data_IF_628735179963
#
_entry.id   IF_628735179963
#
_cell.length_a   1.000
_cell.length_b   1.000
_cell.length_c   1.000
_cell.angle_alpha   90.00
_cell.angle_beta   90.00
_cell.angle_gamma   90.00
#
_symmetry.space_group_name_H-M   'P 1'
#
loop_
_entity.id
_entity.type
_entity.pdbx_description
1 polymer ?
#
# COMPACT_ATOMS: atom_id res chain seq x y z
N UNK A 1 -20.24 21.75 -1.64
CA UNK A 1 -19.28 20.88 -1.81
C UNK A 1 -19.18 20.63 -0.15
N UNK A 2 -19.30 19.68 0.03
CA UNK A 2 -18.89 19.15 1.87
C UNK A 2 -17.09 19.03 1.54
N UNK A 3 -16.35 19.94 1.74
CA UNK A 3 -15.00 19.69 2.11
C UNK A 3 -15.29 18.47 3.34
N UNK A 4 -14.98 17.51 3.37
CA UNK A 4 -14.09 16.61 3.78
C UNK A 4 -13.37 16.98 4.97
N UNK A 5 -13.29 16.85 5.88
CA UNK A 5 -12.49 17.97 7.27
C UNK A 5 -11.57 16.23 6.92
N UNK A 6 -10.18 16.35 7.63
CA UNK A 6 -8.84 15.62 7.61
C UNK A 6 -9.13 14.91 8.82
N UNK A 7 -10.37 15.34 9.65
CA UNK A 7 -10.94 14.71 10.92
C UNK A 7 -11.92 13.06 10.55
N UNK A 8 -12.95 13.93 9.32
CA UNK A 8 -13.83 12.62 8.66
C UNK A 8 -12.97 11.71 7.55
N UNK A 9 -11.80 11.99 6.93
CA UNK A 9 -11.30 10.82 6.70
C UNK A 9 -10.81 10.32 7.37
N UNK A 10 -9.53 10.50 8.15
CA UNK A 10 -9.11 9.90 8.96
C UNK A 10 -10.18 8.66 9.87
N UNK A 11 -11.39 9.42 10.14
CA UNK A 11 -12.40 8.33 10.63
C UNK A 11 -12.57 7.52 9.96
N UNK A 12 -13.13 7.77 8.47
CA UNK A 12 -13.41 6.76 7.58
C UNK A 12 -12.34 5.90 6.95
N UNK A 13 -10.89 5.98 7.06
CA UNK A 13 -9.71 4.73 7.11
C UNK A 13 -9.40 4.62 8.13
N UNK A 14 -10.03 4.85 9.21
CA UNK A 14 -9.43 3.56 10.55
C UNK A 14 -10.83 2.67 10.55
N UNK A 15 -12.16 2.87 10.35
CA UNK A 15 -13.26 2.36 10.29
C UNK A 15 -13.16 0.95 9.37
N UNK A 16 -12.70 1.47 8.48
CA UNK A 16 -12.23 0.32 7.65
C UNK A 16 -11.16 -0.76 7.64
N UNK A 17 -12.16 -1.85 8.25
CA UNK A 17 -10.96 -2.79 9.36
C UNK A 17 -12.01 -4.14 8.10
N UNK A 18 -10.57 -4.93 7.63
CA UNK A 18 -10.50 -6.18 6.30
C UNK A 18 -9.78 -7.12 6.94
N UNK A 19 -10.29 -8.11 7.55
CA UNK A 19 -10.26 -9.63 7.76
C UNK A 19 -9.80 -10.74 6.71
N UNK A 20 -8.42 -10.96 7.46
CA UNK A 20 -7.89 -11.33 6.02
C UNK A 20 -8.67 -12.72 5.82
N UNK A 21 -9.95 -13.53 5.75
CA UNK A 21 -10.71 -14.40 5.47
C UNK A 21 -11.97 -13.57 5.13
N UNK A 22 -12.19 -12.76 4.59
CA UNK A 22 -13.47 -12.21 4.15
C UNK A 22 -13.45 -12.51 2.77
N UNK A 23 -14.32 -12.83 2.20
CA UNK A 23 -14.76 -13.15 0.66
C UNK A 23 -14.66 -12.00 -0.06
N UNK A 24 -13.64 -12.21 -1.32
CA UNK A 24 -13.58 -10.80 -2.33
C UNK A 24 -14.24 -9.74 -2.11
N UNK A 25 -15.88 -10.54 -2.41
CA UNK A 25 -16.80 -9.85 -2.56
C UNK A 25 -17.29 -8.84 -1.22
N UNK A 26 -17.29 -9.52 0.20
CA UNK A 26 -17.13 -8.75 1.24
C UNK A 26 -16.22 -7.80 1.12
N UNK A 27 -14.81 -8.03 0.86
CA UNK A 27 -13.59 -7.36 1.02
C UNK A 27 -13.98 -5.63 0.05
N UNK A 28 -14.47 -6.15 -1.00
CA UNK A 28 -15.04 -4.89 -2.00
C UNK A 28 -16.68 -4.12 -1.17
N UNK A 29 -16.52 -4.39 -0.54
CA UNK A 29 -18.38 -3.90 0.40
C UNK A 29 -17.25 -2.99 1.54
N UNK A 30 -16.32 -3.77 1.88
CA UNK A 30 -15.67 -2.91 3.07
C UNK A 30 -14.63 -1.79 2.17
N UNK A 31 -14.40 -1.79 1.15
CA UNK A 31 -13.54 -0.63 0.74
C UNK A 31 -14.08 0.15 -0.04
N UNK A 32 -15.47 0.37 -0.16
CA UNK A 32 -16.53 0.71 -0.82
C UNK A 32 -16.51 2.31 -0.43
N UNK A 33 -16.51 2.57 0.83
CA UNK A 33 -16.12 4.10 0.93
C UNK A 33 -14.80 4.85 0.80
N UNK A 34 -13.80 4.13 0.93
CA UNK A 34 -12.32 4.37 0.63
C UNK A 34 -12.69 4.97 -0.66
N UNK A 35 -13.03 3.98 -1.72
CA UNK A 35 -13.02 4.00 -3.10
C UNK A 35 -14.32 5.08 -4.05
N UNK A 36 -14.94 5.61 -3.70
CA UNK A 36 -16.57 6.39 -3.23
C UNK A 36 -15.62 7.49 -3.26
N UNK A 37 -14.82 7.62 -2.08
CA UNK A 37 -14.01 8.87 -2.11
C UNK A 37 -13.13 9.37 -2.52
N UNK A 38 -12.21 8.41 -3.09
CA UNK A 38 -11.23 8.43 -4.15
C UNK A 38 -11.86 9.00 -5.23
N UNK A 39 -13.39 8.57 -6.25
CA UNK A 39 -13.32 8.90 -7.33
C UNK A 39 -14.24 10.40 -7.26
N UNK A 40 -14.65 10.47 -5.90
CA UNK A 40 -15.18 11.88 -5.71
C UNK A 40 -14.28 13.41 -5.46
N UNK A 41 -13.07 12.91 -4.62
CA UNK A 41 -12.18 13.60 -4.51
C UNK A 41 -10.81 13.73 -5.38
N UNK A 42 -10.51 12.98 -5.89
CA UNK A 42 -9.81 12.71 -7.44
C UNK A 42 -9.86 13.67 -7.96
N UNK A 43 -9.27 14.90 -8.75
CA UNK A 43 -9.35 15.91 -9.27
C UNK A 43 -9.13 15.51 -10.81
N UNK A 44 -10.02 15.89 -11.40
CA UNK A 44 -10.19 15.39 -13.19
C UNK A 44 -8.98 15.13 -13.96
N UNK A 45 -8.15 16.02 -13.54
CA UNK A 45 -6.55 16.75 -14.21
C UNK A 45 -5.97 16.44 -13.30
N UNK A 46 -4.65 16.21 -13.56
CA UNK A 46 -3.68 15.53 -12.36
C UNK A 46 -2.38 16.16 -13.47
N UNK A 47 -1.14 17.03 -13.07
CA UNK A 47 0.14 17.18 -13.86
C UNK A 47 1.34 16.67 -13.17
N UNK A 48 1.94 15.81 -14.24
CA UNK A 48 3.68 15.42 -14.18
C UNK A 48 4.63 15.96 -14.67
N UNK A 49 5.54 16.40 -14.46
CA UNK A 49 6.42 17.39 -14.66
C UNK A 49 7.69 16.04 -14.47
N UNK A 50 8.46 16.61 -16.10
CA UNK A 50 9.49 15.54 -16.65
C UNK A 50 10.76 16.60 -16.98
N UNK A 51 11.75 16.10 -16.84
CA UNK A 51 12.81 16.48 -17.48
C UNK A 51 12.75 16.72 -18.89
N UNK A 52 13.43 17.53 -19.55
CA UNK A 52 13.72 17.76 -21.00
C UNK A 52 15.00 16.30 -21.39
N UNK A 53 14.82 15.05 -21.43
CA UNK A 53 15.77 14.25 -21.71
C UNK A 53 15.12 13.08 -22.40
N UNK A 54 16.32 12.48 -23.12
CA UNK A 54 15.47 11.14 -24.58
C UNK A 54 14.59 10.39 -23.45
N UNK A 55 15.00 9.85 -22.15
CA UNK A 55 14.02 9.04 -21.45
C UNK A 55 12.45 9.47 -21.39
N UNK A 56 12.29 10.95 -21.27
CA UNK A 56 10.95 11.45 -21.15
C UNK A 56 10.11 11.25 -22.06
N UNK A 57 11.13 11.77 -22.92
CA UNK A 57 10.28 12.20 -24.52
C UNK A 57 10.08 10.22 -25.08
N UNK A 58 11.00 9.95 -24.90
CA UNK A 58 10.51 8.10 -25.23
C UNK A 58 9.41 7.79 -24.69
N UNK A 59 9.47 7.78 -23.41
CA UNK A 59 8.73 7.08 -22.63
C UNK A 59 6.75 8.36 -22.90
N UNK A 60 7.23 8.94 -23.14
CA UNK A 60 5.66 9.97 -24.13
C UNK A 60 5.43 9.31 -25.12
N UNK A 61 6.55 9.14 -25.87
CA UNK A 61 5.84 8.21 -27.02
C UNK A 61 5.63 6.93 -27.23
N UNK A 62 5.98 6.67 -26.25
CA UNK A 62 6.00 5.23 -26.21
C UNK A 62 4.20 4.50 -24.81
N UNK A 63 3.49 5.78 -24.86
CA UNK A 63 2.97 6.05 -24.08
C UNK A 63 2.65 5.42 -22.71
N UNK A 64 3.94 5.67 -21.59
CA UNK A 64 4.63 4.90 -20.26
C UNK A 64 4.59 6.32 -19.37
N UNK A 65 4.60 5.91 -18.17
CA UNK A 65 4.00 6.18 -17.06
C UNK A 65 5.41 5.61 -16.21
N UNK A 66 6.67 6.04 -16.23
CA UNK A 66 7.58 6.67 -14.84
C UNK A 66 6.97 6.49 -13.43
N UNK A 67 8.14 5.27 -12.76
CA UNK A 67 7.87 5.56 -11.84
C UNK A 67 8.92 5.19 -10.67
N UNK A 68 9.09 5.86 -9.26
CA UNK A 68 10.33 5.72 -8.08
C UNK A 68 9.60 4.79 -7.54
N UNK A 69 10.36 3.50 -7.21
CA UNK A 69 10.16 2.78 -6.38
C UNK A 69 10.41 3.12 -4.95
N UNK A 70 10.12 3.11 -3.94
CA UNK A 70 9.48 3.50 -2.11
C UNK A 70 10.89 3.88 -1.97
N UNK A 71 11.57 3.04 -1.68
CA UNK A 71 13.27 3.00 -1.42
C UNK A 71 13.96 4.36 -1.72
N UNK A 72 13.25 4.97 -3.06
CA UNK A 72 14.24 6.49 -3.36
C UNK A 72 13.42 7.73 -3.56
N UNK A 73 12.22 7.41 -2.30
CA UNK A 73 11.48 8.50 -2.74
C UNK A 73 12.23 9.53 -1.56
N UNK A 74 12.38 11.20 -2.10
CA UNK A 74 13.10 12.13 -1.40
C UNK A 74 12.03 11.84 0.39
N UNK A 75 11.02 11.70 0.49
CA UNK A 75 10.66 11.16 1.69
C UNK A 75 10.76 9.84 2.05
N UNK A 76 11.47 9.02 3.28
CA UNK A 76 11.09 8.06 3.42
C UNK A 76 9.54 7.23 4.29
N UNK A 77 9.24 8.38 5.06
CA UNK A 77 7.55 7.91 5.20
C UNK A 77 6.56 7.86 4.03
N UNK A 78 6.84 8.66 2.76
CA UNK A 78 6.00 7.91 1.66
C UNK A 78 5.65 6.76 1.34
N UNK A 79 6.70 5.79 2.02
CA UNK A 79 6.89 4.66 1.47
C UNK A 79 7.50 3.45 2.85
N UNK A 80 7.45 4.02 4.10
CA UNK A 80 7.66 3.21 5.04
C UNK A 80 5.70 2.51 5.90
N UNK A 81 6.07 1.29 5.60
CA UNK A 81 5.33 0.09 6.36
C UNK A 81 4.86 0.39 7.75
N UNK A 82 4.14 0.70 8.27
CA UNK A 82 3.84 0.93 9.90
C UNK A 82 2.80 -0.31 10.19
N UNK A 83 3.58 -1.16 11.68
CA UNK A 83 3.59 -2.22 12.35
C UNK A 83 2.97 -1.55 13.47
N UNK A 84 1.74 -2.03 13.52
CA UNK A 84 1.22 -1.99 15.29
C UNK A 84 1.57 -3.13 16.05
N UNK A 85 3.23 -3.13 16.43
CA UNK A 85 3.66 -4.15 16.79
C UNK A 85 3.06 -4.85 18.12
N UNK A 86 2.72 -3.60 18.86
CA UNK A 86 2.41 -3.79 20.24
C UNK A 86 0.73 -4.40 20.21
N UNK A 87 -0.20 -4.01 19.09
CA UNK A 87 -1.23 -4.74 19.07
C UNK A 87 -0.96 -5.96 18.16
N UNK A 88 -0.29 -6.63 17.54
CA UNK A 88 0.02 -8.04 16.97
C UNK A 88 0.29 -8.89 18.16
N UNK A 89 0.81 -8.58 19.09
CA UNK A 89 1.56 -9.16 20.49
C UNK A 89 0.47 -9.59 21.07
N UNK A 90 -0.40 -8.37 21.24
CA UNK A 90 -1.48 -8.74 21.97
C UNK A 90 -2.74 -9.57 21.86
N UNK A 91 -3.03 -9.19 20.19
CA UNK A 91 -3.97 -9.75 19.61
C UNK A 91 -3.39 -11.31 19.66
N UNK A 92 -1.95 -12.04 19.30
CA UNK A 92 -1.03 -13.21 19.38
C UNK A 92 -1.77 -13.82 20.89
N UNK A 93 -0.52 -13.47 21.52
CA UNK A 93 -1.35 -13.30 23.36
C UNK A 93 -3.09 -14.03 23.39
N UNK A 94 -3.72 -13.13 23.28
CA UNK A 94 -5.10 -13.52 23.20
C UNK A 94 -5.75 -14.31 22.69
N UNK A 95 -5.18 -14.84 21.40
CA UNK A 95 -5.11 -16.12 20.56
C UNK A 95 -4.87 -16.96 21.22
N UNK A 96 -3.20 -17.21 21.54
CA UNK A 96 -2.85 -18.48 22.45
C UNK A 96 -3.77 -18.58 23.76
N UNK A 97 -4.42 -17.96 24.40
CA UNK A 97 -5.40 -18.31 25.60
C UNK A 97 -6.91 -18.14 25.20
N UNK A 98 -7.13 -18.41 24.11
CA UNK A 98 -8.48 -18.60 23.71
C UNK A 98 -8.65 -19.67 23.83
N UNK A 99 -9.75 -20.34 24.98
CA UNK A 99 -10.03 -21.44 25.36
C UNK A 99 -10.64 -22.69 24.07
N UNK A 100 -10.94 -22.40 23.11
CA UNK A 100 -10.95 -23.14 21.91
C UNK A 100 -9.72 -23.63 21.18
N UNK A 101 -8.45 -22.46 21.13
CA UNK A 101 -7.56 -22.68 20.66
C UNK A 101 -6.60 -23.64 21.50
N UNK A 102 -7.21 -23.17 23.17
CA UNK A 102 -6.25 -24.29 24.57
C UNK A 102 -6.76 -25.29 24.51
N UNK A 103 -7.53 -25.84 24.23
CA UNK A 103 -8.50 -27.12 23.49
C UNK A 103 -7.97 -28.07 22.58
N UNK A 104 -7.82 -27.67 21.59
CA UNK A 104 -6.90 -27.92 20.33
C UNK A 104 -5.54 -28.40 20.86
N UNK A 105 -5.25 -27.31 20.96
CA UNK A 105 -3.57 -27.55 21.46
C UNK A 105 -3.75 -28.80 22.47
N UNK A 106 -4.56 -28.82 23.78
CA UNK A 106 -4.85 -30.50 24.51
C UNK A 106 -4.35 -31.45 23.67
N UNK A 107 -5.76 -31.40 22.51
CA UNK A 107 -6.07 -32.79 21.75
C UNK A 107 -4.73 -33.40 20.65
N UNK A 108 -3.87 -32.01 20.64
CA UNK A 108 -2.82 -32.46 19.71
C UNK A 108 -1.64 -33.10 20.73
N UNK A 109 -0.79 -32.23 21.31
CA UNK A 109 0.04 -32.60 22.15
C UNK A 109 -0.82 -33.95 22.97
N UNK A 110 -1.67 -34.31 23.44
CA UNK A 110 -2.01 -35.91 23.93
C UNK A 110 -1.71 -35.52 25.93
N UNK A 111 -2.69 -35.45 26.43
CA UNK A 111 -2.80 -35.60 27.62
C UNK A 111 -1.93 -34.50 28.91
N UNK A 112 -1.39 -33.57 28.05
CA UNK A 112 -0.56 -32.66 28.33
C UNK A 112 -1.44 -31.73 29.96
N UNK A 113 -1.18 -31.19 30.94
CA UNK A 113 -1.08 -30.69 31.98
C UNK A 113 -1.09 -29.01 31.54
N UNK A 114 -1.96 -28.43 32.56
CA UNK A 114 -2.29 -27.32 32.14
C UNK A 114 -0.96 -26.42 32.45
N UNK A 115 0.32 -26.67 32.65
CA UNK A 115 1.44 -26.31 33.05
C UNK A 115 1.59 -26.36 31.81
N UNK A 116 2.06 -27.71 31.12
CA UNK A 116 2.64 -27.85 29.76
C UNK A 116 1.89 -26.86 28.85
N UNK A 117 0.75 -26.72 28.53
CA UNK A 117 0.03 -25.77 27.85
C UNK A 117 0.35 -24.50 27.81
N UNK A 118 0.03 -23.81 29.63
CA UNK A 118 0.85 -22.40 29.60
C UNK A 118 1.97 -22.30 29.08
N UNK A 119 3.26 -23.43 29.19
CA UNK A 119 4.51 -22.96 29.14
C UNK A 119 4.82 -23.23 27.62
N UNK A 120 4.13 -24.00 26.88
CA UNK A 120 4.10 -23.88 25.64
C UNK A 120 3.78 -22.29 24.75
N UNK A 121 2.59 -22.21 25.30
CA UNK A 121 2.04 -20.80 24.53
C UNK A 121 3.01 -19.69 24.83
N UNK A 122 3.59 -19.47 26.32
CA UNK A 122 4.37 -18.90 26.46
C UNK A 122 5.90 -18.66 25.72
N UNK A 123 6.34 -19.74 25.64
CA UNK A 123 7.40 -20.18 24.69
C UNK A 123 7.42 -19.90 23.33
N UNK A 124 5.88 -20.04 22.61
CA UNK A 124 5.83 -19.56 21.85
C UNK A 124 5.27 -18.33 21.05
N UNK A 125 4.81 -17.84 22.10
CA UNK A 125 4.50 -16.14 22.20
C UNK A 125 5.81 -15.95 22.62
N UNK A 126 6.70 -15.91 22.90
CA UNK A 126 7.88 -14.92 23.44
C UNK A 126 9.16 -15.11 22.03
N UNK A 127 9.16 -16.61 21.17
CA UNK A 127 9.70 -16.61 19.96
C UNK A 127 8.98 -15.97 18.90
N UNK A 128 7.62 -16.13 18.46
CA UNK A 128 6.95 -15.31 17.58
C UNK A 128 7.68 -13.51 17.90
N UNK A 129 7.28 -13.11 19.02
CA UNK A 129 7.36 -12.11 19.19
C UNK A 129 8.67 -11.44 19.32
N UNK A 130 9.63 -11.82 19.16
CA UNK A 130 10.89 -11.96 19.03
C UNK A 130 11.45 -11.71 17.81
N UNK A 131 10.92 -12.90 16.94
CA UNK A 131 10.85 -12.93 15.28
C UNK A 131 10.34 -11.73 14.77
N UNK A 132 8.97 -11.43 15.02
CA UNK A 132 8.13 -9.80 14.55
C UNK A 132 8.87 -8.76 14.85
N UNK A 133 9.61 -8.89 15.81
CA UNK A 133 10.79 -7.18 16.58
C UNK A 133 11.84 -7.67 15.22
N UNK A 134 12.56 -8.78 14.99
CA UNK A 134 13.66 -8.86 13.93
C UNK A 134 13.62 -8.43 12.73
N UNK A 135 12.11 -9.16 12.26
CA UNK A 135 11.89 -9.18 11.16
C UNK A 135 11.18 -7.80 10.41
N UNK A 136 10.38 -7.29 11.21
CA UNK A 136 10.25 -5.92 11.09
C UNK A 136 10.23 -4.81 10.11
N UNK A 137 12.15 -4.98 10.20
CA UNK A 137 12.82 -4.10 9.56
C UNK A 137 12.66 -4.50 8.14
N UNK A 138 12.77 -5.66 8.53
CA UNK A 138 13.36 -6.80 6.69
C UNK A 138 12.08 -6.66 5.50
N UNK A 139 10.78 -6.55 6.86
CA UNK A 139 9.62 -6.95 5.83
C UNK A 139 9.32 -5.56 5.12
N UNK A 140 9.33 -4.28 6.23
CA UNK A 140 8.85 -2.47 5.83
C UNK A 140 10.45 -2.26 4.45
N UNK A 141 11.58 -2.93 4.43
CA UNK A 141 12.22 -2.86 3.29
C UNK A 141 12.08 -3.90 2.35
N UNK A 142 11.37 -5.02 2.44
CA UNK A 142 10.88 -5.75 1.36
C UNK A 142 10.13 -4.70 0.95
N UNK A 143 9.03 -4.48 1.13
CA UNK A 143 7.45 -3.28 0.72
C UNK A 143 8.12 -2.33 -0.10
N UNK A 144 8.84 -1.68 0.41
CA UNK A 144 9.69 -0.09 0.41
C UNK A 144 10.45 -0.59 -1.27
N UNK A 145 10.73 -1.55 -1.19
CA UNK A 145 11.54 -2.02 -2.32
C UNK A 145 10.44 -2.76 -3.76
N UNK A 146 9.18 -3.08 -3.46
CA UNK A 146 8.38 -3.52 -4.53
C UNK A 146 7.21 -2.69 -4.64
N UNK A 147 6.89 -1.58 -3.93
CA UNK A 147 6.36 -0.81 -3.93
C UNK A 147 6.60 0.24 -4.85
N UNK A 148 5.87 0.92 -5.81
CA UNK A 148 6.32 1.98 -6.88
C UNK A 148 5.53 3.13 -6.84
N UNK A 149 5.82 4.66 -6.83
CA UNK A 149 4.69 5.36 -6.97
C UNK A 149 4.91 6.09 -8.29
N UNK A 150 4.19 7.00 -8.44
CA UNK A 150 3.85 8.19 -9.98
C UNK A 150 3.50 9.02 -8.83
N UNK A 151 4.19 10.40 -9.50
CA UNK A 151 4.08 11.53 -8.49
C UNK A 151 3.39 12.35 -8.95
N UNK A 152 2.15 12.82 -8.85
CA UNK A 152 1.22 14.45 -9.51
C UNK A 152 0.98 15.23 -8.97
N UNK A 153 0.86 16.75 -9.62
CA UNK A 153 0.11 18.01 -8.87
C UNK A 153 -1.32 17.96 -9.31
N UNK A 154 -2.02 19.27 -8.52
CA UNK A 154 -2.99 19.80 -9.21
C UNK A 154 -2.83 20.75 -10.09
N UNK A 155 -1.43 21.45 -9.69
CA UNK A 155 -1.20 22.72 -10.08
C UNK A 155 -0.04 22.97 -11.13
N UNK A 156 -0.44 23.19 -12.37
CA UNK A 156 1.04 23.01 -13.50
C UNK A 156 1.93 24.47 -13.17
N UNK A 157 1.42 25.00 -12.33
CA UNK A 157 2.21 26.27 -12.01
C UNK A 157 3.18 26.26 -11.01
N UNK A 158 2.97 25.13 -9.77
CA UNK A 158 3.74 24.77 -8.82
C UNK A 158 5.53 24.86 -9.08
N UNK A 159 5.61 26.22 -8.39
CA UNK A 159 7.03 26.35 -8.89
C UNK A 159 8.30 25.32 -7.91
N UNK A 160 7.69 24.32 -7.02
CA UNK A 160 8.52 23.59 -6.34
C UNK A 160 8.23 21.76 -7.73
N UNK A 161 7.07 21.78 -7.96
CA UNK A 161 7.07 20.47 -8.71
C UNK A 161 8.49 21.29 -10.17
N UNK A 162 8.02 22.10 -10.36
CA UNK A 162 9.21 22.36 -11.71
C UNK A 162 10.93 22.80 -11.31
N UNK A 163 10.85 23.08 -9.87
CA UNK A 163 12.25 22.88 -9.80
C UNK A 163 12.48 21.67 -9.75
N UNK A 164 11.91 20.94 -8.94
CA UNK A 164 12.13 18.89 -8.18
C UNK A 164 11.88 18.40 -9.77
N UNK A 165 11.31 18.21 -10.27
CA UNK A 165 10.71 17.14 -11.49
C UNK A 165 11.24 17.40 -12.87
N UNK A 166 11.30 19.33 -13.33
CA UNK A 166 11.37 19.70 -14.43
C UNK A 166 12.44 20.41 -14.58
N UNK A 167 13.26 20.09 -14.33
CA UNK A 167 15.14 20.09 -14.28
C UNK A 167 15.33 21.94 -14.18
N UNK A 168 14.65 22.53 -13.08
CA UNK A 168 14.75 23.75 -12.42
C UNK A 168 13.96 24.53 -13.91
N UNK A 169 12.82 24.08 -13.94
CA UNK A 169 12.14 25.01 -15.35
C UNK A 169 12.10 24.75 -16.27
N UNK A 170 13.31 23.59 -17.15
CA UNK A 170 13.87 23.23 -18.37
C UNK A 170 13.14 21.96 -19.17
N UNK A 171 12.49 21.43 -17.91
CA UNK A 171 11.30 19.95 -18.63
C UNK A 171 10.17 20.67 -19.10
N UNK A 172 9.50 20.18 -19.29
CA UNK A 172 7.81 20.03 -19.93
C UNK A 172 6.90 19.22 -18.39
N UNK A 173 5.81 19.52 -18.63
CA UNK A 173 4.43 19.32 -17.60
C UNK A 173 3.32 18.01 -18.68
N UNK A 174 2.95 17.21 -18.32
CA UNK A 174 1.90 16.59 -18.87
C UNK A 174 0.56 16.48 -18.13
N UNK A 175 -0.26 16.78 -18.61
CA UNK A 175 -1.90 16.40 -18.56
C UNK A 175 -2.33 15.39 -18.44
N UNK A 176 -2.88 14.50 -17.50
CA UNK A 176 -3.03 13.57 -17.37
C UNK A 176 -4.94 13.45 -17.04
N UNK A 177 -5.42 12.57 -17.43
CA UNK A 177 -7.44 12.45 -17.06
C UNK A 177 -7.52 11.80 -16.56
N UNK A 178 -7.94 11.92 -15.18
CA UNK A 178 -8.54 10.99 -13.77
C UNK A 178 -9.85 10.72 -13.48
N UNK A 179 -10.75 11.66 -14.69
CA UNK A 179 -11.60 11.67 -14.78
C UNK A 179 -12.95 9.96 -14.98
N UNK A 180 -13.65 9.63 -13.73
CA UNK A 180 -14.30 8.50 -14.03
C UNK A 180 -13.61 7.47 -13.72
N UNK A 181 -12.23 7.06 -13.10
CA UNK A 181 -11.38 6.39 -12.67
C UNK A 181 -11.08 5.68 -13.61
N UNK A 182 -10.69 6.32 -15.09
CA UNK A 182 -10.02 5.75 -16.19
C UNK A 182 -7.90 5.09 -15.52
N UNK A 183 -7.42 5.57 -14.40
CA UNK A 183 -6.40 5.46 -13.94
C UNK A 183 -6.63 4.07 -13.27
N UNK A 184 -7.31 3.18 -13.03
CA UNK A 184 -7.98 2.47 -12.34
C UNK A 184 -8.28 0.63 -12.99
N UNK A 185 -9.03 1.52 -14.96
CA UNK A 185 -9.78 0.31 -16.03
C UNK A 185 -8.49 0.63 -16.85
N UNK A 186 -8.48 -1.25 -17.57
CA UNK A 186 -7.20 -1.33 -18.62
C UNK A 186 -8.54 -2.03 -19.58
N UNK A 187 -9.24 -1.08 -20.16
CA UNK A 187 -9.58 -1.96 -21.32
C UNK A 187 -9.55 -3.01 -22.40
N UNK A 188 -8.77 -3.05 -22.14
CA UNK A 188 -8.25 -4.81 -22.66
C UNK A 188 -8.36 -6.13 -21.71
N UNK A 189 -9.02 -5.74 -20.29
CA UNK A 189 -8.80 -7.05 -19.72
C UNK A 189 -10.20 -6.85 -19.14
N UNK A 190 -10.96 -7.84 -18.69
CA UNK A 190 -12.41 -7.82 -18.45
C UNK A 190 -12.16 -8.27 -16.82
N UNK A 191 -11.15 -9.24 -16.78
CA UNK A 191 -11.00 -9.45 -15.00
C UNK A 191 -9.32 -9.09 -14.95
N UNK A 192 -9.81 -7.67 -13.86
CA UNK A 192 -8.81 -6.79 -13.13
C UNK A 192 -7.72 -7.20 -12.35
N UNK A 193 -7.39 -8.62 -12.77
CA UNK A 193 -5.80 -9.07 -11.68
C UNK A 193 -5.53 -10.07 -12.34
N UNK A 194 -5.78 -10.13 -13.87
CA UNK A 194 -4.91 -11.01 -15.07
C UNK A 194 -4.55 -10.40 -16.11
N UNK A 195 -4.15 -9.75 -16.11
CA UNK A 195 -4.15 -8.58 -17.38
C UNK A 195 -2.51 -9.01 -18.18
N UNK A 196 -2.71 -10.22 -18.91
CA UNK A 196 -1.58 -10.47 -20.02
C UNK A 196 -1.00 -9.37 -20.75
N UNK A 197 -1.68 -7.96 -20.66
CA UNK A 197 -1.02 -6.81 -21.49
C UNK A 197 -1.26 -5.67 -20.39
N UNK A 198 -1.22 -5.84 -18.83
CA UNK A 198 -0.60 -4.73 -18.41
C UNK A 198 1.12 -4.83 -18.53
N UNK A 199 1.66 -3.35 -18.75
CA UNK A 199 2.11 -2.71 -19.12
C UNK A 199 3.24 -3.12 -17.10
N UNK A 200 3.80 -4.38 -16.94
CA UNK A 200 4.10 -4.58 -15.94
C UNK A 200 5.09 -3.27 -15.54
N UNK A 201 5.12 -2.25 -14.51
CA UNK A 201 5.92 -1.59 -13.91
C UNK A 201 7.73 -2.07 -14.06
N UNK A 202 7.98 -2.01 -15.22
CA UNK A 202 9.67 -2.60 -15.38
C UNK A 202 10.69 -1.18 -14.76
N UNK A 203 11.02 -1.32 -13.55
CA UNK A 203 11.89 -0.53 -13.64
C UNK A 203 12.57 -0.54 -14.84
N UNK A 204 13.39 0.51 -15.42
CA UNK A 204 13.96 1.36 -16.45
C UNK A 204 15.83 0.46 -15.90
N UNK A 205 16.00 -0.53 -15.77
CA UNK A 205 17.62 -0.79 -15.04
C UNK A 205 18.54 0.46 -15.75
N UNK A 206 18.85 1.72 -15.39
CA UNK A 206 20.05 2.05 -15.91
C UNK A 206 21.34 1.83 -15.90
N UNK A 207 21.49 1.45 -17.33
CA UNK A 207 23.18 0.92 -17.67
C UNK A 207 23.87 2.41 -17.77
#
# INVERSE_FOLDING_TARGET
MNTVTDQSYKEMIHSIIVPANLSVQDQVERYRPLTEYLQTETPERLYRFRRCNEWSIFAFDQDQLGVTPGYKMNDDFDALLYFDKSRIKDNLKHFLNDPQITQKLREYIGQADDSQITMFADQFYNAMAQQLDKDSDYISNLIQRKINFASFSENISSADMWGYYADSSQGFALSYDFRNGNYTVCDSCRTKFQCSTSKNCTLGRYR
#
